data_IF_553007116169
#
_entry.id   IF_553007116169
#
_cell.length_a   1.000
_cell.length_b   1.000
_cell.length_c   1.000
_cell.angle_alpha   90.00
_cell.angle_beta   90.00
_cell.angle_gamma   90.00
#
_symmetry.space_group_name_H-M   'P 1'
#
loop_
_entity.id
_entity.type
_entity.pdbx_description
1 polymer ?
#
# COMPACT_ATOMS: atom_id res chain seq x y z
N UNK A 1 12.52 -16.43 -1.29
CA UNK A 1 10.75 -16.51 -2.24
C UNK A 1 11.32 -15.78 -3.11
N UNK A 2 10.50 -15.69 -4.16
CA UNK A 2 10.86 -14.43 -4.97
C UNK A 2 9.43 -14.51 -5.81
N UNK A 3 8.80 -13.63 -5.42
CA UNK A 3 7.54 -12.66 -5.71
C UNK A 3 7.41 -11.86 -7.45
N UNK A 4 6.00 -12.34 -7.95
CA UNK A 4 5.77 -11.69 -9.18
C UNK A 4 4.80 -10.32 -8.68
N UNK A 5 5.16 -9.55 -9.53
CA UNK A 5 4.24 -7.57 -9.83
C UNK A 5 3.33 -8.65 -10.77
N UNK A 6 2.36 -8.95 -10.29
CA UNK A 6 1.33 -9.17 -11.30
C UNK A 6 -0.04 -8.97 -10.48
N UNK A 7 -1.38 -8.27 -11.51
CA UNK A 7 -2.21 -9.46 -11.15
C UNK A 7 -2.84 -10.53 -11.44
N UNK A 8 -1.77 -11.10 -12.59
CA UNK A 8 -2.29 -12.58 -13.02
C UNK A 8 -1.29 -13.58 -11.95
N UNK A 9 -2.74 -14.12 -11.24
CA UNK A 9 -1.61 -15.07 -10.01
C UNK A 9 -1.36 -16.29 -11.37
N UNK A 10 -2.18 -16.75 -12.04
CA UNK A 10 -1.80 -17.75 -13.39
C UNK A 10 -0.49 -17.63 -14.11
N UNK A 11 -0.30 -16.60 -13.91
CA UNK A 11 0.94 -15.80 -14.58
C UNK A 11 2.75 -15.97 -14.12
N UNK A 12 1.44 -15.41 -12.88
CA UNK A 12 3.15 -16.37 -11.93
C UNK A 12 3.53 -17.29 -11.05
N UNK A 13 2.26 -18.38 -11.29
CA UNK A 13 2.33 -19.52 -11.16
C UNK A 13 3.08 -20.30 -12.88
N UNK A 14 3.11 -20.01 -14.04
CA UNK A 14 3.68 -20.38 -15.15
C UNK A 14 4.89 -19.95 -15.20
N UNK A 15 5.74 -18.54 -14.45
CA UNK A 15 6.60 -18.26 -13.72
C UNK A 15 7.45 -18.63 -13.21
N UNK A 16 6.64 -19.79 -12.11
CA UNK A 16 7.69 -20.29 -11.52
C UNK A 16 7.84 -19.54 -9.87
N UNK A 17 7.20 -18.40 -9.97
CA UNK A 17 7.38 -17.85 -8.70
C UNK A 17 6.46 -18.30 -7.36
N UNK A 18 7.19 -18.34 -6.46
CA UNK A 18 6.67 -18.78 -4.99
C UNK A 18 5.63 -17.76 -4.38
N UNK A 19 4.97 -16.82 -5.22
CA UNK A 19 4.10 -15.58 -4.77
C UNK A 19 3.84 -14.57 -5.63
N UNK A 20 2.64 -13.51 -5.15
CA UNK A 20 2.55 -12.69 -5.67
C UNK A 20 2.35 -11.47 -5.31
N UNK A 21 2.25 -10.23 -5.92
CA UNK A 21 2.61 -8.39 -5.20
C UNK A 21 1.51 -8.18 -6.06
N UNK A 22 0.82 -6.62 -6.26
CA UNK A 22 0.49 -5.97 -6.69
C UNK A 22 0.88 -4.24 -7.15
N UNK A 23 1.91 -4.06 -6.44
CA UNK A 23 2.70 -2.60 -6.52
C UNK A 23 1.61 -1.43 -6.75
N UNK A 24 0.90 -1.25 -7.65
CA UNK A 24 0.04 -0.18 -7.98
C UNK A 24 -0.78 0.17 -6.70
N UNK A 25 -0.86 1.54 -6.65
CA UNK A 25 -1.77 1.29 -5.31
C UNK A 25 -2.88 2.16 -5.88
N UNK A 26 -2.87 2.66 -7.13
CA UNK A 26 -3.59 3.23 -7.88
C UNK A 26 -5.05 2.26 -8.01
N UNK A 27 -4.91 1.34 -9.34
CA UNK A 27 -5.06 0.37 -9.73
C UNK A 27 -5.57 -0.49 -8.72
N UNK A 28 -5.13 -1.22 -7.46
CA UNK A 28 -5.88 -2.07 -6.62
C UNK A 28 -5.34 -0.91 -5.40
N UNK A 29 -6.89 -2.08 -4.47
CA UNK A 29 -7.40 -1.45 -3.27
C UNK A 29 -7.26 -2.91 -2.19
N UNK A 30 -7.99 -2.30 -0.88
CA UNK A 30 -8.34 -3.44 -0.66
C UNK A 30 -9.45 -4.00 0.13
N UNK A 31 -10.18 -3.83 -1.20
CA UNK A 31 -11.37 -3.96 -1.85
C UNK A 31 -10.87 -5.46 -3.12
N UNK A 32 -10.01 -5.47 -3.66
CA UNK A 32 -9.29 -6.37 -5.05
C UNK A 32 -8.67 -7.61 -4.08
N UNK A 33 -8.04 -7.27 -2.86
CA UNK A 33 -7.13 -8.17 -2.28
C UNK A 33 -7.76 -9.75 -1.55
N UNK A 34 -8.79 -9.39 -1.41
CA UNK A 34 -9.85 -10.92 -0.77
C UNK A 34 -9.67 -11.68 -1.93
N UNK A 35 -10.13 -11.54 -3.22
CA UNK A 35 -10.27 -11.90 -4.39
C UNK A 35 -8.99 -12.89 -4.83
N UNK A 36 -7.72 -11.80 -4.71
CA UNK A 36 -6.45 -11.62 -5.53
C UNK A 36 -6.13 -13.06 -4.22
N UNK A 37 -5.94 -12.50 -3.50
CA UNK A 37 -4.96 -13.31 -2.27
C UNK A 37 -5.99 -14.84 -2.24
N UNK A 38 -7.17 -14.71 -2.21
CA UNK A 38 -7.98 -16.33 -2.36
C UNK A 38 -7.47 -16.98 -4.07
N UNK A 39 -6.87 -16.28 -4.85
CA UNK A 39 -6.62 -16.85 -6.06
C UNK A 39 -5.23 -17.46 -6.16
N UNK A 40 -4.37 -16.74 -5.54
CA UNK A 40 -2.99 -17.19 -4.90
C UNK A 40 -3.25 -18.09 -4.21
N UNK A 41 -3.74 -18.65 -2.90
CA UNK A 41 -4.04 -19.87 -2.32
C UNK A 41 -3.93 -20.96 -3.24
N UNK A 42 -5.32 -20.57 -3.53
CA UNK A 42 -5.67 -21.80 -4.75
C UNK A 42 -5.13 -22.93 -5.34
N UNK A 43 -4.12 -21.69 -6.07
CA UNK A 43 -2.38 -22.23 -6.56
C UNK A 43 -1.27 -22.28 -5.83
N UNK A 44 -1.59 -22.39 -4.64
CA UNK A 44 -0.67 -23.18 -3.72
C UNK A 44 1.29 -21.85 -3.42
N UNK A 45 -0.11 -20.33 -4.19
CA UNK A 45 1.49 -19.25 -4.17
C UNK A 45 1.00 -18.52 -2.85
N UNK A 46 2.36 -18.24 -2.23
CA UNK A 46 2.37 -16.98 -1.41
C UNK A 46 1.37 -15.55 -1.97
N UNK A 47 0.33 -15.06 -1.01
CA UNK A 47 -0.27 -13.52 -1.29
C UNK A 47 0.77 -12.17 -0.91
N UNK A 48 1.13 -11.35 -1.42
CA UNK A 48 1.40 -9.89 -0.76
C UNK A 48 1.08 -8.84 -1.46
N UNK A 49 0.12 -8.63 -1.06
CA UNK A 49 -0.88 -7.04 -1.72
C UNK A 49 0.09 -6.14 -1.19
N UNK A 50 0.22 -4.78 -1.61
CA UNK A 50 0.81 -3.57 -1.64
C UNK A 50 -0.28 -2.72 -1.08
N UNK A 51 0.01 -2.14 0.06
CA UNK A 51 -0.44 -1.24 0.56
C UNK A 51 -0.18 0.14 0.69
N UNK A 52 -0.49 1.05 -0.28
CA UNK A 52 0.11 2.94 0.14
C UNK A 52 -0.82 3.90 0.68
N UNK A 53 -0.34 4.90 0.71
CA UNK A 53 -1.38 5.65 1.02
C UNK A 53 -2.08 6.86 0.11
N UNK A 54 -1.86 6.58 -1.22
CA UNK A 54 -2.54 7.54 -2.12
C UNK A 54 -1.43 7.31 -3.07
N UNK A 55 -2.30 8.31 -4.11
CA UNK A 55 -0.91 8.34 -5.11
C UNK A 55 -1.15 9.61 -5.64
N UNK A 56 -0.86 10.70 -6.44
CA UNK A 56 -0.50 11.69 -7.34
C UNK A 56 1.04 12.04 -7.59
N UNK A 57 1.17 11.28 -9.33
CA UNK A 57 2.07 11.36 -9.73
C UNK A 57 2.36 12.99 -10.97
N UNK A 58 1.19 13.90 -10.81
CA UNK A 58 1.03 14.84 -12.26
C UNK A 58 1.58 15.71 -12.20
N UNK A 59 2.79 15.99 -10.76
CA UNK A 59 4.29 16.73 -11.12
C UNK A 59 5.30 16.17 -11.82
N UNK A 60 5.33 14.88 -11.63
CA UNK A 60 6.43 14.17 -12.59
C UNK A 60 5.92 13.40 -13.86
N UNK A 61 4.93 12.88 -14.43
CA UNK A 61 4.40 12.03 -15.20
C UNK A 61 3.16 12.95 -15.81
N UNK A 62 2.62 12.66 -17.54
CA UNK A 62 1.35 12.88 -17.53
C UNK A 62 -0.24 12.18 -17.20
N UNK A 63 0.30 11.27 -16.20
CA UNK A 63 -0.78 10.47 -15.31
C UNK A 63 -1.96 11.53 -14.63
N UNK A 64 -2.79 11.84 -14.96
CA UNK A 64 -4.02 13.02 -14.10
C UNK A 64 -4.99 12.44 -13.06
N UNK A 65 -4.54 10.98 -12.85
CA UNK A 65 -5.40 10.26 -12.02
C UNK A 65 -4.53 10.50 -10.70
N UNK A 66 -5.77 10.69 -9.75
CA UNK A 66 -5.36 10.70 -8.58
C UNK A 66 -6.20 9.77 -7.38
N UNK A 67 -5.24 8.84 -6.14
CA UNK A 67 -5.85 8.58 -5.20
C UNK A 67 -5.59 9.14 -4.11
N UNK A 68 -6.49 9.89 -3.43
CA UNK A 68 -6.14 11.21 -2.55
C UNK A 68 -6.25 10.39 -0.87
N UNK A 69 -5.15 11.12 -0.32
CA UNK A 69 -4.74 10.24 1.07
C UNK A 69 -5.96 10.31 2.34
N UNK A 70 -6.62 11.06 2.00
CA UNK A 70 -8.35 11.42 2.60
C UNK A 70 -7.64 11.01 3.98
N UNK A 71 -6.63 12.35 4.78
CA UNK A 71 -6.47 12.03 6.23
C UNK A 71 -6.14 11.28 6.40
N UNK A 72 -5.24 9.75 5.47
CA UNK A 72 -5.03 8.43 6.09
C UNK A 72 -6.02 7.46 6.13
N UNK A 73 -7.68 7.72 5.74
CA UNK A 73 -8.04 6.88 5.55
C UNK A 73 -7.70 5.69 4.46
N UNK A 74 -7.17 6.24 3.38
CA UNK A 74 -6.99 5.48 2.10
C UNK A 74 -6.00 4.45 2.64
N UNK A 75 -4.89 5.33 3.38
CA UNK A 75 -3.95 3.86 3.88
C UNK A 75 -4.75 2.62 4.98
N UNK A 76 -5.57 3.16 5.71
CA UNK A 76 -6.21 2.32 6.21
C UNK A 76 -7.02 1.34 5.85
N UNK A 77 -8.07 2.15 4.66
CA UNK A 77 -8.96 0.58 3.86
C UNK A 77 -8.02 -0.21 3.57
N UNK A 78 -6.68 0.13 2.99
CA UNK A 78 -5.53 -0.85 2.28
C UNK A 78 -5.58 -1.80 3.36
N UNK A 79 -4.95 -1.49 4.39
CA UNK A 79 -4.21 -2.72 6.03
C UNK A 79 -5.32 -2.99 5.99
N UNK A 80 -6.48 -2.73 5.91
CA UNK A 80 -8.05 -3.64 6.78
C UNK A 80 -8.38 -4.56 5.55
N UNK A 81 -8.10 -3.95 4.15
CA UNK A 81 -8.13 -5.02 2.67
C UNK A 81 -7.14 -6.52 3.12
N UNK A 82 -6.03 -5.78 3.41
CA UNK A 82 -4.94 -7.18 3.50
C UNK A 82 -5.09 -7.82 4.36
N UNK A 83 -5.30 -7.59 5.56
CA UNK A 83 -6.21 -7.97 6.97
C UNK A 83 -6.97 -9.44 6.71
N UNK A 84 -8.23 -8.56 6.47
CA UNK A 84 -9.41 -9.00 5.17
C UNK A 84 -9.45 -10.45 4.48
N UNK A 85 -8.04 -9.87 3.65
CA UNK A 85 -7.53 -10.82 2.24
C UNK A 85 -6.56 -12.27 3.02
N UNK A 86 -6.40 -12.03 4.90
CA UNK A 86 -5.36 -13.01 5.06
C UNK A 86 -4.23 -13.05 4.34
N UNK A 87 -3.68 -12.33 4.50
CA UNK A 87 -2.48 -11.81 3.14
C UNK A 87 -1.43 -12.95 4.11
N UNK A 88 -0.03 -13.32 3.29
CA UNK A 88 1.02 -14.12 3.89
C UNK A 88 1.50 -12.91 4.25
N UNK A 89 2.15 -12.57 3.61
CA UNK A 89 2.71 -11.10 3.80
C UNK A 89 2.17 -9.51 3.10
N UNK A 90 2.42 -8.36 3.47
CA UNK A 90 1.99 -7.43 3.08
C UNK A 90 3.40 -6.21 2.56
N UNK A 91 3.12 -5.84 1.20
CA UNK A 91 4.38 -4.67 0.78
C UNK A 91 3.13 -3.46 0.87
N UNK A 92 4.70 -2.73 1.03
CA UNK A 92 4.49 -0.98 0.95
C UNK A 92 4.71 -0.28 0.17
N UNK A 93 3.63 0.23 -0.99
CA UNK A 93 4.27 1.09 -2.36
C UNK A 93 3.91 2.71 -1.68
N UNK A 94 4.70 3.41 -0.96
CA UNK A 94 6.15 3.31 -1.19
C UNK A 94 6.89 3.52 0.21
N UNK A 95 8.53 3.06 0.83
CA UNK A 95 9.29 4.63 1.42
C UNK A 95 9.03 5.78 1.00
N UNK A 96 9.51 5.76 -0.08
CA UNK A 96 10.21 7.39 -0.84
C UNK A 96 9.87 7.49 -2.44
N UNK A 97 9.05 6.59 -2.92
CA UNK A 97 8.41 6.89 -3.88
C UNK A 97 8.27 8.73 -4.40
N UNK A 98 8.79 9.85 -4.53
CA UNK A 98 8.41 10.98 -4.64
C UNK A 98 7.51 11.35 -5.63
N UNK A 99 8.18 10.57 -6.99
CA UNK A 99 7.58 11.01 -8.04
C UNK A 99 6.09 10.73 -8.40
N UNK A 100 5.45 9.46 -7.56
CA UNK A 100 4.00 9.22 -7.35
C UNK A 100 3.06 9.37 -6.55
N UNK A 101 4.06 10.19 -5.86
CA UNK A 101 3.08 10.61 -4.16
C UNK A 101 2.60 9.77 -3.08
N UNK A 102 3.16 8.17 -3.56
CA UNK A 102 3.09 7.20 -2.82
C UNK A 102 4.04 7.11 -1.50
N UNK A 103 5.06 7.88 -1.52
CA UNK A 103 5.77 7.43 0.22
C UNK A 103 4.82 7.63 1.68
N UNK A 104 5.81 6.81 2.02
CA UNK A 104 5.18 7.17 3.37
C UNK A 104 6.63 8.07 4.47
N UNK A 105 7.81 8.28 4.20
CA UNK A 105 8.57 8.87 4.35
C UNK A 105 7.98 10.12 5.11
N UNK A 106 8.72 10.95 6.43
CA UNK A 106 8.18 11.72 6.54
C UNK A 106 7.91 13.26 5.56
N UNK A 107 7.02 13.77 5.24
CA UNK A 107 7.05 14.78 4.44
C UNK A 107 6.15 16.43 5.57
N UNK A 108 6.82 17.53 5.31
CA UNK A 108 6.28 18.53 5.75
C UNK A 108 5.82 19.59 4.51
N UNK A 109 4.73 20.25 4.76
CA UNK A 109 4.57 21.51 3.56
C UNK A 109 5.95 22.40 2.92
N UNK A 110 6.08 22.57 2.27
CA UNK A 110 7.26 23.34 1.45
C UNK A 110 6.64 24.01 0.40
N UNK A 111 7.01 24.88 -0.43
CA UNK A 111 6.52 26.30 -1.52
C UNK A 111 5.90 25.09 -2.41
N UNK A 112 4.66 25.15 -2.55
CA UNK A 112 3.99 24.23 -3.89
C UNK A 112 3.52 22.74 -3.49
N UNK A 113 4.25 22.30 -2.22
CA UNK A 113 4.27 20.41 -1.96
C UNK A 113 3.84 21.09 -0.67
N UNK A 114 2.59 19.64 -0.31
CA UNK A 114 1.91 19.23 0.98
C UNK A 114 2.69 18.36 1.54
N UNK A 115 2.25 18.84 2.81
CA UNK A 115 2.79 17.69 3.75
C UNK A 115 1.52 17.02 4.09
N UNK A 116 1.41 16.41 5.80
CA UNK A 116 1.03 15.87 6.03
C UNK A 116 -0.33 15.89 7.11
N UNK A 117 -0.56 17.14 6.85
CA UNK A 117 -1.23 17.90 7.64
C UNK A 117 -2.92 17.40 7.64
N UNK A 118 -3.51 16.87 9.03
CA UNK A 118 -4.97 16.30 8.48
C UNK A 118 -5.08 15.02 8.62
N UNK A 119 -3.62 14.50 8.23
CA UNK A 119 -3.64 12.81 8.76
C UNK A 119 -3.79 12.56 9.98
N UNK A 120 -4.94 11.95 10.51
CA UNK A 120 -5.52 11.28 11.35
C UNK A 120 -5.51 12.02 12.54
N UNK A 121 -6.07 13.35 12.20
CA UNK A 121 -6.19 14.76 12.99
C UNK A 121 -4.79 15.09 13.31
N UNK A 122 -4.46 14.96 12.86
CA UNK A 122 -2.60 15.41 13.39
C UNK A 122 -2.21 16.67 12.34
N UNK A 123 -1.17 17.46 13.00
CA UNK A 123 -0.87 18.99 12.84
C UNK A 123 0.83 19.04 13.17
N UNK A 124 1.30 19.64 11.98
CA UNK A 124 2.89 19.97 12.05
C UNK A 124 3.55 19.15 12.38
N UNK A 125 4.54 19.07 13.31
CA UNK A 125 5.92 18.00 12.97
C UNK A 125 5.10 16.56 13.69
N UNK A 126 4.29 16.65 14.02
CA UNK A 126 3.13 15.48 14.45
C UNK A 126 2.76 14.92 13.33
N UNK A 127 2.29 15.41 11.72
CA UNK A 127 1.68 15.21 10.38
C UNK A 127 2.64 14.62 9.65
N UNK A 128 3.91 15.48 10.21
CA UNK A 128 4.88 14.88 9.12
C UNK A 128 5.47 13.56 9.29
N UNK A 129 5.47 12.30 10.55
CA UNK A 129 6.05 11.50 10.79
C UNK A 129 4.51 10.16 10.53
N UNK A 130 3.26 10.79 10.73
CA UNK A 130 2.29 9.88 10.72
C UNK A 130 2.17 8.38 9.99
N UNK A 131 2.28 8.63 8.39
CA UNK A 131 2.25 7.40 8.09
C UNK A 131 3.09 6.80 8.53
N UNK A 132 4.76 6.54 8.87
CA UNK A 132 5.18 5.75 9.65
C UNK A 132 4.95 5.18 10.89
N UNK A 133 4.29 6.03 11.84
CA UNK A 133 3.38 5.89 12.86
C UNK A 133 2.27 4.94 12.82
N UNK A 134 1.87 5.39 12.07
CA UNK A 134 0.68 4.19 11.86
C UNK A 134 1.11 3.22 11.04
N UNK A 135 1.92 2.85 9.60
CA UNK A 135 2.96 1.67 9.28
C UNK A 135 2.84 1.21 10.74
N UNK A 136 3.72 1.39 11.41
CA UNK A 136 4.16 0.65 13.00
C UNK A 136 2.66 -0.11 13.75
N UNK A 137 1.61 0.91 13.63
CA UNK A 137 0.89 -0.13 14.28
C UNK A 137 -0.34 -0.88 13.24
N UNK A 138 -0.43 -0.58 11.89
CA UNK A 138 -0.74 -1.84 11.34
C UNK A 138 -0.23 -3.12 11.15
N UNK A 139 0.88 -2.55 10.80
CA UNK A 139 2.26 -3.71 11.12
C UNK A 139 2.25 -5.29 12.58
N UNK A 140 1.64 -4.30 13.92
CA UNK A 140 1.47 -4.75 14.94
C UNK A 140 0.40 -5.59 14.67
N UNK A 141 -0.83 -4.59 14.60
CA UNK A 141 -1.76 -5.43 13.49
C UNK A 141 -1.97 -6.94 12.89
N UNK A 142 -1.06 -6.58 12.00
CA UNK A 142 -0.89 -8.02 11.06
C UNK A 142 -0.01 -8.90 11.69
N UNK A 143 0.82 -8.88 12.45
CA UNK A 143 1.72 -9.96 13.45
C UNK A 143 0.98 -10.31 14.43
N UNK A 144 0.38 -9.31 15.36
CA UNK A 144 -0.77 -10.14 16.44
C UNK A 144 -1.95 -11.27 15.82
N UNK A 145 -2.21 -10.97 14.12
CA UNK A 145 -3.24 -11.81 13.94
C UNK A 145 -2.81 -12.93 13.41
N UNK A 146 -1.35 -13.74 13.16
CA UNK A 146 -0.91 -14.53 12.58
C UNK A 146 -0.01 -14.73 14.05
N UNK A 147 0.60 -14.80 15.17
CA UNK A 147 0.80 -15.20 16.08
C UNK A 147 -0.34 -16.10 16.87
#
# INVERSE_FOLDING_TARGET
>A
RVLAGTPSVGRALAGGFDGVYTYDVLLYDGRFFPRYCSQARKLGLLCAPSVGPGYDARRATPDVRVRGRRHGATYDAMWEGALRARADLVTITSYNEWHEGTQIEPARATNGYRGYDGAWGRRGALAETAYLERTAYWAAQFAALRG
#
